data_IF_048289308093
#
_entry.id   IF_048289308093
#
_cell.length_a   1.000
_cell.length_b   1.000
_cell.length_c   1.000
_cell.angle_alpha   90.00
_cell.angle_beta   90.00
_cell.angle_gamma   90.00
#
_symmetry.space_group_name_H-M   'P 1'
#
loop_
_entity.id
_entity.type
_entity.pdbx_description
1 polymer ?
#
# COMPACT_ATOMS: atom_id res chain seq x y z
N UNK A 1 14.85 -9.52 -7.28
CA UNK A 1 15.36 -10.55 -7.45
C UNK A 1 16.52 -11.05 -6.32
N UNK A 2 17.57 -9.95 -7.13
CA UNK A 2 18.93 -9.78 -6.48
C UNK A 2 18.83 -8.93 -5.57
N UNK A 3 18.05 -7.92 -4.76
CA UNK A 3 18.04 -7.64 -3.67
C UNK A 3 17.15 -8.07 -2.73
N UNK A 4 16.72 -9.11 -3.00
CA UNK A 4 16.48 -9.80 -2.28
C UNK A 4 16.66 -10.94 -1.19
N UNK A 5 18.03 -11.48 -2.26
CA UNK A 5 18.36 -12.65 -1.32
C UNK A 5 17.76 -13.98 -1.88
N UNK A 6 16.71 -14.12 -2.51
CA UNK A 6 16.36 -15.53 -2.73
C UNK A 6 17.16 -16.14 -4.38
N UNK A 7 17.14 -17.08 -3.92
CA UNK A 7 17.76 -18.45 -4.99
C UNK A 7 16.73 -18.34 -5.38
N UNK A 8 16.71 -18.68 -7.31
CA UNK A 8 16.12 -19.12 -8.50
C UNK A 8 15.44 -20.63 -7.84
N UNK A 9 16.07 -21.47 -7.07
CA UNK A 9 14.86 -22.42 -6.63
C UNK A 9 14.05 -22.37 -5.76
N UNK A 10 14.08 -21.44 -4.26
CA UNK A 10 13.03 -20.82 -3.45
C UNK A 10 11.75 -20.19 -4.67
N UNK A 11 12.20 -19.52 -5.33
CA UNK A 11 11.15 -18.57 -6.16
C UNK A 11 10.20 -19.71 -7.05
N UNK A 12 10.86 -20.50 -7.17
CA UNK A 12 10.28 -21.82 -8.43
C UNK A 12 9.35 -22.37 -7.18
N UNK A 13 9.75 -22.78 -6.27
CA UNK A 13 8.93 -23.64 -5.09
C UNK A 13 7.78 -22.65 -4.39
N UNK A 14 7.90 -21.18 -4.45
CA UNK A 14 6.87 -20.29 -3.60
C UNK A 14 5.54 -20.43 -4.54
N UNK A 15 5.13 -21.21 -4.57
CA UNK A 15 3.27 -21.74 -5.26
C UNK A 15 2.53 -21.79 -4.17
N UNK A 16 2.71 -21.14 -2.88
CA UNK A 16 1.98 -20.72 -1.77
C UNK A 16 0.63 -19.94 -2.01
N UNK A 17 -0.60 -20.10 -2.01
CA UNK A 17 -2.02 -19.19 -2.41
C UNK A 17 -1.81 -18.16 -1.28
N UNK A 18 -0.72 -18.77 -0.14
CA UNK A 18 -1.29 -17.56 1.25
C UNK A 18 -1.08 -16.32 1.13
N UNK A 19 -0.15 -15.98 -0.17
CA UNK A 19 0.36 -14.39 0.13
C UNK A 19 -1.05 -13.58 -0.80
N UNK A 20 -1.29 -14.49 -1.69
CA UNK A 20 -2.25 -13.86 -2.69
C UNK A 20 -3.81 -13.53 -1.76
N UNK A 21 -4.43 -14.31 -0.42
CA UNK A 21 -5.41 -14.04 0.10
C UNK A 21 -5.07 -13.22 1.09
N UNK A 22 -3.92 -13.72 1.71
CA UNK A 22 -3.43 -12.36 2.48
C UNK A 22 -3.51 -10.83 1.91
N UNK A 23 -3.55 -10.63 0.64
CA UNK A 23 -3.65 -9.65 0.07
C UNK A 23 -4.66 -9.02 -0.26
N UNK A 24 -5.97 -9.94 -0.75
CA UNK A 24 -6.81 -9.69 -0.87
C UNK A 24 -7.51 -9.33 0.34
N UNK A 25 -7.76 -9.63 1.46
CA UNK A 25 -8.35 -9.51 3.01
C UNK A 25 -7.53 -8.15 3.74
N UNK A 26 -6.05 -8.10 3.24
CA UNK A 26 -5.35 -6.95 3.53
C UNK A 26 -6.09 -5.72 2.88
N UNK A 27 -6.01 -5.60 1.26
CA UNK A 27 -5.92 -4.87 1.20
C UNK A 27 -8.21 -4.03 1.07
N UNK A 28 -8.35 -5.18 1.46
CA UNK A 28 -10.15 -4.82 1.62
C UNK A 28 -10.60 -4.23 2.87
N UNK A 29 -9.51 -4.67 4.17
CA UNK A 29 -9.05 -3.52 5.47
C UNK A 29 -8.97 -2.25 5.10
N UNK A 30 -7.79 -2.00 4.56
CA UNK A 30 -7.44 -0.45 4.47
C UNK A 30 -8.44 -0.11 3.42
N UNK A 31 -8.89 -0.37 2.39
CA UNK A 31 -9.78 0.38 1.62
C UNK A 31 -10.82 0.67 2.25
N UNK A 32 -11.39 -0.17 3.11
CA UNK A 32 -12.64 -0.11 4.26
C UNK A 32 -12.15 0.73 5.24
N UNK A 33 -11.17 1.04 5.63
CA UNK A 33 -10.41 2.10 6.25
C UNK A 33 -10.52 2.86 6.03
N UNK A 34 -9.89 3.29 4.98
CA UNK A 34 -9.79 4.83 4.04
C UNK A 34 -11.26 5.01 3.72
N UNK A 35 -11.99 4.38 3.69
CA UNK A 35 -13.57 4.79 3.25
C UNK A 35 -14.34 5.17 4.60
N UNK A 36 -14.15 4.37 5.39
CA UNK A 36 -14.32 5.32 6.93
C UNK A 36 -14.05 6.22 7.32
N UNK A 37 -12.77 6.48 7.27
CA UNK A 37 -11.94 8.55 7.60
C UNK A 37 -12.35 9.08 6.69
N UNK A 38 -12.97 9.48 5.34
CA UNK A 38 -13.64 9.88 4.53
C UNK A 38 -15.12 9.90 5.16
N UNK A 39 -15.41 9.31 5.79
CA UNK A 39 -17.28 9.94 6.34
C UNK A 39 -16.51 10.51 7.44
N UNK A 40 -15.89 10.46 8.11
CA UNK A 40 -15.14 11.50 9.16
C UNK A 40 -14.60 13.09 8.35
N UNK A 41 -13.92 13.25 7.60
CA UNK A 41 -13.66 14.04 6.87
C UNK A 41 -13.99 14.58 5.24
N UNK A 42 -14.47 15.92 5.28
CA UNK A 42 -14.68 16.08 4.22
C UNK A 42 -14.05 15.82 2.17
N UNK A 43 -14.55 14.80 2.28
CA UNK A 43 -13.25 14.44 1.16
C UNK A 43 -14.57 14.22 0.15
N UNK A 44 -14.69 15.27 -0.94
CA UNK A 44 -15.66 15.70 -2.10
C UNK A 44 -14.95 15.42 -3.55
N UNK A 45 -13.93 14.89 -3.72
CA UNK A 45 -13.50 14.82 -5.54
C UNK A 45 -12.17 13.70 -5.31
N UNK A 46 -11.81 13.35 -6.18
CA UNK A 46 -10.79 12.53 -6.49
C UNK A 46 -9.32 13.38 -6.73
N UNK A 47 -9.49 14.59 -6.89
CA UNK A 47 -7.91 14.96 -6.37
C UNK A 47 -7.62 15.11 -4.82
N UNK A 48 -8.68 15.43 -3.76
CA UNK A 48 -8.31 15.53 -2.33
C UNK A 48 -8.24 13.86 -2.25
N UNK A 49 -9.26 13.18 -3.04
CA UNK A 49 -8.96 11.78 -2.55
C UNK A 49 -7.72 11.06 -2.27
N UNK A 50 -7.03 11.38 -3.91
CA UNK A 50 -5.72 11.21 -4.20
C UNK A 50 -4.54 11.54 -3.63
N UNK A 51 -4.83 12.97 -3.32
CA UNK A 51 -3.76 13.93 -2.46
C UNK A 51 -3.99 12.71 -0.47
N UNK A 52 -4.78 12.54 -0.24
CA UNK A 52 -5.38 11.88 1.00
C UNK A 52 -4.58 10.50 1.06
N UNK A 53 -4.98 9.57 0.24
CA UNK A 53 -4.11 8.67 -0.41
C UNK A 53 -3.11 8.63 -0.46
N UNK A 54 -2.33 9.47 -1.33
CA UNK A 54 -0.92 9.60 -1.79
C UNK A 54 -0.19 10.07 0.22
N UNK A 55 -0.96 10.60 0.74
CA UNK A 55 -0.18 10.98 2.35
C UNK A 55 -0.42 9.57 3.23
N UNK A 56 -1.59 9.44 3.11
CA UNK A 56 -1.46 7.67 4.11
C UNK A 56 -0.25 6.75 3.25
N UNK A 57 0.29 6.48 2.34
CA UNK A 57 0.84 5.76 1.80
C UNK A 57 2.15 6.48 1.82
N UNK A 58 2.54 7.57 1.69
CA UNK A 58 4.14 8.12 2.05
C UNK A 58 4.07 8.04 3.32
N UNK A 59 3.04 8.60 4.78
CA UNK A 59 3.57 8.64 5.87
C UNK A 59 3.42 7.63 6.84
N UNK A 60 2.14 6.57 6.11
CA UNK A 60 2.41 5.40 6.90
C UNK A 60 2.85 4.04 6.74
N UNK A 61 3.35 3.79 5.03
CA UNK A 61 3.39 2.60 4.80
C UNK A 61 5.06 2.95 4.46
N UNK A 62 5.20 4.03 3.41
CA UNK A 62 6.60 4.13 2.65
C UNK A 62 7.74 4.17 4.01
N UNK A 63 7.88 5.27 4.78
CA UNK A 63 8.29 5.54 6.11
C UNK A 63 8.74 4.75 6.70
N UNK A 64 7.73 3.92 7.13
CA UNK A 64 7.47 2.99 8.24
C UNK A 64 8.08 1.23 7.73
N UNK A 65 8.15 1.46 6.23
CA UNK A 65 8.81 0.12 5.83
C UNK A 65 10.28 0.25 5.60
N UNK A 66 10.67 1.92 5.06
CA UNK A 66 12.35 2.17 5.10
C UNK A 66 12.68 1.73 6.24
N UNK A 67 12.38 2.24 7.27
CA UNK A 67 12.76 2.22 8.50
C UNK A 67 12.77 1.01 9.26
N UNK A 68 11.86 0.15 8.85
CA UNK A 68 11.95 -1.51 9.41
C UNK A 68 12.96 -1.97 8.53
N UNK A 69 13.18 -1.74 7.40
CA UNK A 69 13.69 -2.19 6.36
C UNK A 69 15.63 -2.18 6.97
N UNK A 70 15.51 -0.43 7.39
CA UNK A 70 16.90 -0.19 7.55
C UNK A 70 17.34 -0.96 9.12
N UNK A 71 16.74 -1.50 9.46
CA UNK A 71 16.75 -1.97 10.76
C UNK A 71 17.45 -3.72 10.48
N UNK A 72 16.50 -4.18 9.63
CA UNK A 72 16.45 -5.28 8.73
C UNK A 72 17.61 -5.14 8.13
N UNK A 73 18.59 -4.29 7.74
CA UNK A 73 20.42 -4.21 7.09
C UNK A 73 19.72 -4.82 5.91
N UNK A 74 18.48 -4.23 4.72
CA UNK A 74 18.15 -4.31 3.56
C UNK A 74 18.48 -3.26 2.65
N UNK A 75 18.58 -3.17 1.31
CA UNK A 75 18.74 -2.01 0.36
C UNK A 75 17.68 -1.33 0.52
N UNK A 76 18.15 0.06 0.86
CA UNK A 76 16.69 0.99 0.62
C UNK A 76 16.38 0.72 -0.73
N UNK A 77 17.08 0.80 -1.70
CA UNK A 77 16.26 0.26 -3.63
C UNK A 77 15.16 -0.96 -3.04
N UNK A 78 15.27 -1.57 -2.26
CA UNK A 78 14.06 -2.48 -2.14
C UNK A 78 12.96 -1.95 -1.37
N UNK A 79 13.06 -1.32 -0.02
CA UNK A 79 12.20 -0.59 0.30
C UNK A 79 11.55 0.38 -0.71
N UNK A 80 11.79 0.88 -1.73
CA UNK A 80 11.42 1.92 -2.75
C UNK A 80 10.30 1.20 -3.48
N UNK A 81 11.00 -0.27 -3.79
CA UNK A 81 10.14 -0.92 -4.51
C UNK A 81 8.97 -1.30 -3.62
N UNK A 82 9.27 -2.02 -3.14
CA UNK A 82 8.08 -2.65 -2.01
C UNK A 82 6.90 -1.90 -1.69
N UNK A 83 7.50 -0.64 -0.94
CA UNK A 83 6.52 0.46 -0.25
C UNK A 83 6.16 1.63 -1.70
N UNK A 84 6.83 1.42 -2.63
CA UNK A 84 6.18 2.56 -3.89
C UNK A 84 5.43 2.11 -4.38
N UNK A 85 5.15 1.09 -4.53
CA UNK A 85 3.93 0.43 -5.02
C UNK A 85 2.76 -0.05 -4.16
N UNK A 86 2.73 -0.07 -2.88
CA UNK A 86 1.61 0.09 -1.92
C UNK A 86 1.53 1.59 -2.22
N UNK A 87 2.14 2.95 -1.93
CA UNK A 87 1.70 4.13 -2.58
C UNK A 87 1.31 4.37 -3.23
N UNK A 88 1.37 3.90 -4.80
CA UNK A 88 0.10 3.95 -5.55
C UNK A 88 -0.74 3.53 -5.58
N UNK A 89 -0.75 2.39 -4.80
CA UNK A 89 -2.17 1.72 -4.38
C UNK A 89 -3.05 2.39 -3.45
N UNK A 90 -2.41 3.06 -2.86
CA UNK A 90 -3.01 3.46 -1.70
C UNK A 90 -3.98 4.93 -2.33
N UNK A 91 -2.76 5.56 -3.45
CA UNK A 91 -3.08 7.19 -3.76
C UNK A 91 -4.22 6.75 -4.90
N UNK A 92 -4.36 5.24 -5.64
CA UNK A 92 -5.19 5.21 -6.65
C UNK A 92 -6.30 4.48 -5.22
N UNK A 93 -6.54 4.39 -4.18
CA UNK A 93 -7.52 3.40 -3.84
C UNK A 93 -8.02 5.07 -2.97
N UNK A 94 -7.53 6.21 -3.28
CA UNK A 94 -8.07 7.35 -2.46
C UNK A 94 -8.69 8.24 -3.35
N UNK A 95 -7.87 8.20 -4.67
CA UNK A 95 -8.36 9.12 -5.96
C UNK A 95 -10.17 7.85 -6.40
N UNK A 96 -10.14 6.83 -6.33
CA UNK A 96 -11.34 6.14 -6.22
C UNK A 96 -12.55 6.40 -5.34
N UNK A 97 -12.02 6.49 -3.90
CA UNK A 97 -13.21 6.88 -2.96
C UNK A 97 -13.62 8.22 -2.81
N UNK A 98 -12.60 9.10 -3.36
CA UNK A 98 -13.08 10.90 -3.24
C UNK A 98 -13.70 11.00 -4.46
N UNK A 99 -13.40 10.23 -5.56
CA UNK A 99 -14.52 10.19 -6.73
C UNK A 99 -16.21 9.52 -6.17
N UNK A 100 -15.95 8.71 -5.35
CA UNK A 100 -17.22 8.44 -4.61
C UNK A 100 -18.15 8.81 -4.05
N UNK A 101 -19.17 9.58 -4.56
CA UNK A 101 -20.30 10.33 -4.67
C UNK A 101 -21.30 9.85 -3.52
N UNK A 102 -20.76 9.02 -2.40
CA UNK A 102 -21.84 8.26 -1.56
C UNK A 102 -21.61 8.80 -0.16
N UNK A 103 -20.66 9.57 0.37
CA UNK A 103 -20.42 10.29 1.19
C UNK A 103 -21.20 11.97 1.49
N UNK A 104 -22.17 12.03 0.45
CA UNK A 104 -23.12 13.37 0.76
C UNK A 104 -23.68 13.41 1.60
#
# INVERSE_FOLDING_TARGET
MALNGFTMEQIKSATSPVPYLASIVSTSFMAYTMAWVFTKVPVKSLTTGFLIGLLFGIVFVLFETIVKDMFSMRPLTLSLINAGVSVIVYALTGAILGAWRKYE
#
